data_IF_758414130530
#
_entry.id   IF_758414130530
#
_cell.length_a   1.000
_cell.length_b   1.000
_cell.length_c   1.000
_cell.angle_alpha   90.00
_cell.angle_beta   90.00
_cell.angle_gamma   90.00
#
_symmetry.space_group_name_H-M   'P 1'
#
loop_
_entity.id
_entity.type
_entity.pdbx_description
1 polymer ?
#
# COMPACT_ATOMS: atom_id res chain seq x y z
N UNK A 1 4.33 -10.74 -20.83
CA UNK A 1 2.91 -12.11 -21.54
C UNK A 1 1.76 -11.44 -19.83
N UNK A 2 1.10 -10.97 -20.15
CA UNK A 2 0.09 -10.59 -18.94
C UNK A 2 -1.42 -10.82 -19.17
N UNK A 3 -1.35 -11.80 -20.44
CA UNK A 3 -2.75 -12.43 -20.69
C UNK A 3 -3.55 -12.96 -19.63
N UNK A 4 -3.23 -13.52 -19.09
CA UNK A 4 -3.60 -15.02 -17.94
C UNK A 4 -4.81 -14.17 -17.01
N UNK A 5 -4.10 -12.89 -16.25
CA UNK A 5 -4.31 -12.43 -15.11
C UNK A 5 -5.42 -11.27 -14.78
N UNK A 6 -6.42 -11.30 -15.88
CA UNK A 6 -7.51 -10.16 -15.98
C UNK A 6 -9.12 -10.26 -16.39
N UNK A 7 -9.66 -11.20 -15.32
CA UNK A 7 -11.03 -11.09 -15.83
C UNK A 7 -12.10 -10.43 -14.75
N UNK A 8 -11.27 -9.41 -13.93
CA UNK A 8 -11.68 -9.10 -12.80
C UNK A 8 -11.59 -7.50 -12.60
N UNK A 9 -11.33 -6.59 -14.02
CA UNK A 9 -11.78 -5.58 -13.80
C UNK A 9 -12.76 -4.63 -13.79
N UNK A 10 -12.90 -4.13 -12.46
CA UNK A 10 -14.02 -3.10 -11.82
C UNK A 10 -14.58 -3.90 -10.49
N UNK A 11 -14.21 -5.02 -10.25
CA UNK A 11 -14.52 -5.01 -8.70
C UNK A 11 -14.55 -4.02 -7.48
N UNK A 12 -15.48 -3.71 -7.17
CA UNK A 12 -15.56 -3.03 -5.91
C UNK A 12 -15.79 -3.69 -4.54
N UNK A 13 -15.36 -4.20 -3.80
CA UNK A 13 -15.31 -4.31 -2.25
C UNK A 13 -15.54 -3.66 -1.24
N UNK A 14 -16.87 -3.60 -0.77
CA UNK A 14 -17.17 -2.48 0.25
C UNK A 14 -17.07 -3.79 1.79
N UNK A 15 -16.87 -3.23 2.87
CA UNK A 15 -16.94 -3.79 4.41
C UNK A 15 -15.96 -4.65 4.17
N UNK A 16 -14.64 -5.01 3.78
CA UNK A 16 -13.51 -5.98 4.00
C UNK A 16 -13.75 -6.16 5.49
N UNK A 17 -13.53 -7.80 6.12
CA UNK A 17 -12.85 -8.23 7.51
C UNK A 17 -12.03 -8.77 7.53
N UNK A 18 -11.00 -8.49 8.21
CA UNK A 18 -9.77 -9.15 8.31
C UNK A 18 -9.91 -10.58 9.22
N UNK A 19 -9.50 -11.28 9.01
CA UNK A 19 -8.95 -12.60 8.84
C UNK A 19 -7.52 -13.58 9.25
N UNK A 20 -8.07 -14.23 10.26
CA UNK A 20 -6.34 -14.57 10.90
C UNK A 20 -5.60 -15.14 9.63
N UNK A 21 -4.71 -14.81 9.30
CA UNK A 21 -4.22 -15.32 8.20
C UNK A 21 -3.99 -16.87 8.17
N UNK A 22 -3.11 -17.49 9.00
CA UNK A 22 -3.18 -19.00 9.43
C UNK A 22 -4.00 -19.52 9.26
N UNK A 23 -5.17 -18.59 9.60
CA UNK A 23 -6.79 -20.34 9.28
C UNK A 23 -7.01 -19.85 7.78
N UNK A 24 -6.70 -18.91 7.53
CA UNK A 24 -7.31 -18.80 5.94
C UNK A 24 -6.72 -19.33 5.09
N UNK A 25 -5.10 -19.47 5.21
CA UNK A 25 -4.18 -20.29 4.62
C UNK A 25 -3.98 -21.29 4.57
N UNK A 26 -4.45 -22.06 5.85
CA UNK A 26 -5.47 -23.64 6.12
C UNK A 26 -6.12 -23.85 5.22
N UNK A 27 -7.54 -22.85 5.52
CA UNK A 27 -8.60 -22.95 4.78
C UNK A 27 -7.92 -22.90 2.99
N UNK A 28 -7.35 -22.36 2.60
CA UNK A 28 -7.16 -22.23 0.88
C UNK A 28 -6.12 -23.36 0.92
N UNK A 29 -5.43 -23.72 1.39
CA UNK A 29 -4.53 -24.84 1.05
C UNK A 29 -5.57 -26.42 0.94
N UNK A 30 -5.97 -26.56 1.94
CA UNK A 30 -6.93 -27.26 1.87
C UNK A 30 -8.34 -27.42 0.90
N UNK A 31 -8.77 -26.06 0.61
CA UNK A 31 -10.06 -26.32 -0.27
C UNK A 31 -9.62 -25.98 -1.94
N UNK A 32 -8.17 -25.23 -2.02
CA UNK A 32 -7.46 -25.65 -3.45
C UNK A 32 -6.31 -25.42 -3.36
N UNK A 33 -5.80 -26.69 -3.12
CA UNK A 33 -4.92 -27.25 -3.52
C UNK A 33 -3.51 -26.51 -4.74
N UNK A 34 -2.87 -26.00 -4.44
CA UNK A 34 -2.15 -25.61 -5.59
C UNK A 34 -2.00 -24.18 -5.80
N UNK A 35 -3.27 -23.22 -5.36
CA UNK A 35 -3.08 -21.56 -5.57
C UNK A 35 -1.56 -21.19 -5.03
N UNK A 36 -1.14 -21.81 -3.79
CA UNK A 36 -0.33 -20.92 -2.92
C UNK A 36 0.90 -21.93 -3.16
N UNK A 37 2.52 -21.57 -3.64
CA UNK A 37 3.89 -22.53 -3.90
C UNK A 37 3.77 -22.83 -2.40
N UNK A 38 4.52 -24.15 -2.31
CA UNK A 38 5.07 -24.80 -0.82
C UNK A 38 5.74 -23.74 0.21
N UNK A 39 6.05 -22.61 -0.45
CA UNK A 39 7.25 -21.47 0.38
C UNK A 39 6.33 -20.18 0.63
N UNK A 40 5.13 -20.31 0.07
CA UNK A 40 4.34 -19.29 -0.35
C UNK A 40 3.64 -18.74 1.56
N UNK A 41 3.35 -17.89 2.08
CA UNK A 41 2.30 -17.94 3.14
C UNK A 41 1.60 -16.47 2.75
N UNK A 42 0.34 -16.53 3.59
CA UNK A 42 -0.34 -15.24 3.85
C UNK A 42 -0.02 -14.54 4.86
N UNK A 43 0.63 -13.32 4.29
CA UNK A 43 0.34 -11.86 5.54
C UNK A 43 -0.63 -11.30 5.97
N UNK A 44 -1.52 -11.15 4.72
CA UNK A 44 -2.81 -10.29 5.37
C UNK A 44 -4.15 -11.58 4.81
N UNK A 45 -4.80 -11.95 5.09
CA UNK A 45 -6.46 -12.01 4.50
C UNK A 45 -7.45 -11.18 4.89
N UNK A 46 -8.36 -10.89 3.92
CA UNK A 46 -9.32 -10.31 4.25
C UNK A 46 -10.44 -11.07 3.59
N UNK A 47 -11.99 -11.00 3.95
CA UNK A 47 -13.07 -11.75 3.45
C UNK A 47 -14.42 -10.43 3.49
N UNK A 48 -15.37 -11.07 2.59
CA UNK A 48 -16.49 -10.06 2.36
C UNK A 48 -17.54 -11.15 1.61
N UNK A 49 -18.21 -11.70 2.40
CA UNK A 49 -19.41 -12.50 1.60
C UNK A 49 -18.48 -13.56 0.56
N UNK A 50 -19.04 -13.58 -0.23
CA UNK A 50 -18.51 -14.71 -0.76
C UNK A 50 -16.62 -14.25 -2.23
N UNK A 51 -16.33 -12.97 -1.61
CA UNK A 51 -15.25 -12.66 -1.81
C UNK A 51 -14.24 -12.69 -1.23
N UNK A 52 -12.73 -13.07 -1.23
CA UNK A 52 -12.02 -13.05 -0.45
C UNK A 52 -10.66 -12.68 -0.82
N UNK A 53 -9.93 -11.20 -0.17
CA UNK A 53 -8.33 -10.71 -0.83
C UNK A 53 -7.50 -11.23 0.41
N UNK A 54 -6.45 -11.69 -0.51
CA UNK A 54 -5.37 -12.16 0.65
C UNK A 54 -4.00 -11.49 -0.19
N UNK A 55 -2.68 -11.27 1.10
CA UNK A 55 -1.78 -10.62 0.53
C UNK A 55 -0.72 -11.79 0.94
N UNK A 56 -0.13 -12.07 -0.26
CA UNK A 56 1.11 -12.71 0.06
C UNK A 56 2.80 -11.96 -0.32
N UNK A 57 4.12 -12.24 0.15
CA UNK A 57 5.05 -11.75 -0.20
C UNK A 57 5.25 -11.57 -1.78
N UNK A 58 4.54 -12.38 -2.57
CA UNK A 58 4.78 -12.19 -4.27
C UNK A 58 3.71 -11.77 -4.65
N UNK A 59 2.38 -11.32 -4.20
CA UNK A 59 1.51 -11.53 -5.35
C UNK A 59 0.07 -10.84 -4.34
N UNK A 60 -0.83 -10.42 -4.88
CA UNK A 60 -2.63 -9.94 -4.38
C UNK A 60 -2.71 -11.49 -4.39
N UNK A 61 -3.69 -12.00 -4.03
CA UNK A 61 -4.91 -13.17 -4.56
C UNK A 61 -6.10 -12.71 -4.34
N UNK A 62 -7.26 -12.43 -5.59
CA UNK A 62 -8.33 -12.33 -5.03
C UNK A 62 -9.15 -13.63 -5.69
N UNK A 63 -9.86 -13.99 -4.79
CA UNK A 63 -11.11 -15.00 -5.00
C UNK A 63 -12.30 -14.54 -4.63
N UNK A 64 -12.91 -14.82 -6.02
CA UNK A 64 -14.55 -14.62 -6.27
C UNK A 64 -15.51 -15.86 -6.62
N UNK A 65 -16.00 -16.10 -6.01
CA UNK A 65 -16.69 -17.57 -6.16
C UNK A 65 -15.55 -18.28 -6.19
N UNK A 66 -16.00 -19.43 -7.38
CA UNK A 66 -14.82 -20.10 -8.17
C UNK A 66 -13.57 -19.78 -8.63
N UNK A 67 -13.72 -18.15 -9.01
CA UNK A 67 -12.54 -17.82 -9.50
C UNK A 67 -11.50 -17.42 -9.06
N UNK A 68 -10.04 -17.24 -8.94
CA UNK A 68 -8.77 -16.99 -8.36
C UNK A 68 -8.11 -16.30 -9.34
N UNK A 69 -8.08 -14.76 -9.05
CA UNK A 69 -7.33 -13.70 -9.62
C UNK A 69 -6.20 -13.67 -8.78
N UNK A 70 -5.19 -13.55 -9.84
CA UNK A 70 -3.55 -13.32 -9.29
C UNK A 70 -3.01 -12.13 -9.83
N UNK A 71 -2.66 -11.11 -8.89
CA UNK A 71 -2.23 -9.83 -9.06
C UNK A 71 -0.35 -9.64 -8.56
N UNK A 72 0.40 -10.47 -9.63
CA UNK A 72 2.23 -9.86 -8.66
C UNK A 72 2.39 -8.20 -8.17
N UNK A 73 2.76 -7.73 -7.57
CA UNK A 73 3.25 -6.95 -7.25
C UNK A 73 3.81 -6.30 -8.03
N UNK A 74 4.65 -6.68 -8.97
CA UNK A 74 5.38 -6.36 -10.27
C UNK A 74 4.20 -5.53 -11.20
N UNK A 75 3.35 -6.05 -11.47
CA UNK A 75 2.61 -5.46 -12.26
C UNK A 75 1.56 -4.27 -11.96
N UNK A 76 1.44 -3.77 -10.41
CA UNK A 76 0.70 -2.62 -9.91
C UNK A 76 2.38 -2.08 -10.19
N UNK A 77 1.52 -0.27 -10.66
CA UNK A 77 2.05 0.62 -11.52
C UNK A 77 1.81 1.52 -10.36
N UNK A 78 1.16 2.13 -9.72
CA UNK A 78 0.42 2.65 -8.66
C UNK A 78 -0.43 2.74 -7.77
N UNK A 79 -0.32 3.02 -6.62
CA UNK A 79 -1.75 2.24 -5.63
C UNK A 79 -1.67 4.29 -4.97
N UNK A 80 -3.19 4.67 -4.94
CA UNK A 80 -3.89 5.70 -4.08
C UNK A 80 -4.69 5.21 -2.74
N UNK A 81 -4.74 5.46 -1.70
CA UNK A 81 -5.66 5.40 -0.64
C UNK A 81 -6.10 7.07 -0.40
N UNK A 82 -7.37 6.89 -0.39
CA UNK A 82 -8.47 7.62 -0.53
C UNK A 82 -8.45 7.79 1.03
N UNK A 83 -8.42 8.99 1.81
CA UNK A 83 -9.62 8.68 3.34
C UNK A 83 -10.41 9.76 2.78
N UNK A 84 -11.87 9.22 4.14
CA UNK A 84 -12.80 9.24 4.18
C UNK A 84 -12.67 11.50 3.52
N UNK A 85 -13.88 11.79 3.39
CA UNK A 85 -14.02 13.02 3.16
C UNK A 85 -14.90 13.45 3.38
N UNK A 86 -15.28 13.99 4.50
CA UNK A 86 -16.65 15.03 5.28
C UNK A 86 -17.62 13.81 6.20
N UNK A 87 -18.59 14.59 6.74
CA UNK A 87 -19.33 13.41 7.57
C UNK A 87 -20.58 12.56 7.10
N UNK A 88 -20.57 12.62 5.30
CA UNK A 88 -21.31 11.49 5.02
C UNK A 88 -20.55 10.08 4.44
N UNK A 89 -18.96 10.25 4.17
CA UNK A 89 -18.55 9.33 3.19
C UNK A 89 -17.24 8.88 4.47
N UNK A 90 -17.80 8.15 5.31
CA UNK A 90 -16.44 7.32 6.35
C UNK A 90 -15.26 6.43 5.96
N UNK A 91 -15.80 5.77 4.36
CA UNK A 91 -15.22 5.00 4.18
C UNK A 91 -13.76 5.12 3.54
N UNK A 92 -12.54 4.40 3.64
CA UNK A 92 -11.09 4.74 2.67
C UNK A 92 -11.65 3.78 1.56
N UNK A 93 -11.16 4.09 0.75
CA UNK A 93 -10.92 3.54 -0.81
C UNK A 93 -8.62 3.18 -1.37
N UNK A 94 -9.34 2.11 -1.20
CA UNK A 94 -7.93 1.59 -1.91
C UNK A 94 -7.54 1.56 -2.85
N UNK A 95 -7.08 2.19 -4.14
CA UNK A 95 -7.04 1.92 -5.63
C UNK A 95 -5.45 1.25 -6.22
N UNK A 96 -5.36 0.06 -6.79
CA UNK A 96 -4.23 -0.52 -7.47
C UNK A 96 -4.84 -0.09 -8.79
N UNK A 97 -3.41 1.00 -9.36
CA UNK A 97 -3.29 1.06 -10.91
C UNK A 97 -2.46 -0.17 -11.93
N UNK A 98 -2.89 -0.84 -12.30
CA UNK A 98 -1.65 -1.73 -12.80
C UNK A 98 -1.17 -1.42 -14.54
N UNK A 99 0.06 -2.06 -14.24
CA UNK A 99 0.91 -1.08 -15.79
C UNK A 99 0.03 -1.45 -17.15
N UNK A 100 -0.83 -2.03 -16.81
CA UNK A 100 -1.96 -2.11 -18.40
C UNK A 100 -2.92 -1.67 -18.63
N UNK A 101 -3.11 -0.39 -17.70
CA UNK A 101 -4.38 0.36 -17.43
C UNK A 101 -5.29 -0.14 -17.20
N UNK A 102 -4.90 -0.86 -15.67
CA UNK A 102 -6.15 -2.02 -15.48
C UNK A 102 -6.13 -1.72 -13.93
N UNK A 103 -7.31 -1.31 -13.18
CA UNK A 103 -7.37 -1.10 -11.66
C UNK A 103 -8.30 -1.83 -11.15
N UNK A 104 -7.78 -2.03 -9.80
CA UNK A 104 -8.45 -2.92 -8.47
C UNK A 104 -8.70 -2.12 -7.54
N UNK A 105 -10.00 -1.55 -7.40
CA UNK A 105 -10.00 -1.07 -6.08
C UNK A 105 -11.13 -1.56 -4.98
N UNK A 106 -10.46 -1.67 -3.60
CA UNK A 106 -11.28 -1.89 -2.59
C UNK A 106 -11.42 -1.01 -1.38
N UNK A 107 -12.83 -0.93 -0.83
CA UNK A 107 -13.26 -0.19 0.50
C UNK A 107 -12.97 -0.62 1.68
N UNK A 108 -12.96 0.42 2.50
CA UNK A 108 -13.10 -0.48 3.61
C UNK A 108 -13.56 1.00 4.74
N UNK A 109 -14.90 0.60 5.59
CA UNK A 109 -15.42 1.38 6.10
C UNK A 109 -15.09 2.38 8.23
N UNK A 110 -14.58 1.08 7.75
CA UNK A 110 -13.96 0.67 9.61
C UNK A 110 -12.82 0.39 10.06
N UNK A 111 -12.16 1.19 10.81
CA UNK A 111 -10.76 1.08 11.11
C UNK A 111 -10.71 0.34 12.57
N UNK A 112 -10.95 -0.68 12.46
CA UNK A 112 -10.39 -1.59 13.77
C UNK A 112 -9.40 -2.83 13.45
N UNK A 113 -8.43 -3.20 14.52
CA UNK A 113 -7.84 -4.00 14.26
C UNK A 113 -8.45 -5.45 14.15
N UNK A 114 -9.82 -5.69 14.45
CA UNK A 114 -11.19 -6.61 14.17
C UNK A 114 -11.42 -6.88 12.58
N UNK A 115 -11.57 -5.42 11.85
CA UNK A 115 -12.15 -5.51 10.62
C UNK A 115 -11.25 -4.99 9.51
N UNK A 116 -10.36 -4.09 9.71
CA UNK A 116 -8.95 -3.74 8.43
C UNK A 116 -8.24 -2.98 9.19
N UNK A 117 -6.91 -2.96 8.87
CA UNK A 117 -6.04 -1.96 9.34
C UNK A 117 -5.31 -1.40 7.81
N UNK A 118 -5.71 -0.14 7.71
CA UNK A 118 -5.18 0.55 6.31
C UNK A 118 -3.73 0.43 6.27
N UNK A 119 -2.77 1.01 8.12
CA UNK A 119 -1.75 1.46 7.40
C UNK A 119 -0.88 -0.10 7.51
N UNK A 120 -1.61 -1.20 8.28
CA UNK A 120 -1.15 -2.51 7.28
C UNK A 120 -1.01 -2.72 6.25
N UNK A 121 -1.96 -2.51 5.66
CA UNK A 121 -2.19 -2.57 4.07
C UNK A 121 -1.41 -2.06 3.31
N UNK A 122 -1.11 -0.27 3.65
CA UNK A 122 -0.22 0.49 3.02
C UNK A 122 1.19 0.18 3.19
N UNK A 123 1.75 -0.46 4.32
CA UNK A 123 2.72 -0.70 4.84
C UNK A 123 3.12 -2.05 3.78
N UNK A 124 2.49 -2.66 3.36
CA UNK A 124 2.26 -4.23 2.92
C UNK A 124 2.89 -4.00 1.13
N UNK A 125 1.98 -2.63 0.76
CA UNK A 125 2.03 -2.05 -0.81
C UNK A 125 2.91 -1.54 -0.47
N UNK A 126 3.81 -0.73 -0.16
CA UNK A 126 4.84 0.15 0.40
C UNK A 126 6.34 -0.90 -0.17
N UNK A 127 6.34 -2.20 0.78
CA UNK A 127 7.18 -2.83 0.69
C UNK A 127 7.09 -3.97 -0.31
N UNK A 128 5.50 -4.06 -0.94
CA UNK A 128 6.33 -4.73 -2.13
C UNK A 128 6.24 -4.65 -3.49
N UNK A 129 5.27 -3.29 -3.52
CA UNK A 129 5.43 -2.38 -4.62
C UNK A 129 6.30 -1.84 -5.07
N UNK A 130 6.83 -1.02 -4.43
CA UNK A 130 7.66 0.36 -4.09
C UNK A 130 9.40 -0.33 -4.80
N UNK A 131 9.37 -1.46 -4.38
CA UNK A 131 10.92 -1.74 -4.66
C UNK A 131 10.91 -2.25 -6.25
N UNK A 132 9.67 -2.10 -6.62
CA UNK A 132 9.61 -2.62 -7.84
C UNK A 132 9.63 -1.39 -8.99
N UNK A 133 9.75 0.12 -8.10
CA UNK A 133 9.51 1.09 -9.03
C UNK A 133 11.20 1.74 -8.72
N UNK A 134 12.06 1.93 -9.24
CA UNK A 134 13.20 2.48 -9.37
C UNK A 134 13.07 3.65 -10.07
N UNK A 135 12.43 5.00 -10.15
CA UNK A 135 12.43 5.70 -10.83
C UNK A 135 13.10 6.27 -11.30
N UNK A 136 14.81 6.43 -10.24
CA UNK A 136 15.87 7.25 -10.71
C UNK A 136 17.35 6.31 -11.03
N UNK A 137 16.81 4.66 -10.59
CA UNK A 137 18.08 3.97 -11.10
C UNK A 137 19.24 4.16 -10.00
N UNK A 138 18.71 4.75 -8.94
CA UNK A 138 19.74 4.88 -7.89
C UNK A 138 19.89 3.72 -6.62
N UNK A 139 20.46 2.91 -6.50
CA UNK A 139 20.69 1.87 -6.05
C UNK A 139 20.27 2.25 -4.30
N UNK A 140 19.85 1.33 -3.76
CA UNK A 140 19.44 1.18 -2.06
C UNK A 140 20.67 1.83 -1.16
N UNK A 141 21.33 2.52 -1.59
CA UNK A 141 22.78 2.84 -0.65
C UNK A 141 22.79 4.27 -0.73
N UNK A 142 22.08 4.93 -1.03
CA UNK A 142 21.89 6.49 -1.00
C UNK A 142 20.53 6.74 -0.22
N UNK A 143 19.51 5.92 0.14
CA UNK A 143 18.42 6.56 0.75
C UNK A 143 18.12 5.83 1.95
N UNK A 144 18.60 6.50 3.21
CA UNK A 144 18.08 5.85 4.38
C UNK A 144 19.10 4.70 5.36
N UNK A 145 20.64 4.53 4.38
CA UNK A 145 21.61 4.40 5.22
C UNK A 145 22.08 4.06 6.75
N UNK A 146 21.46 5.70 7.11
CA UNK A 146 21.52 5.58 8.58
C UNK A 146 20.37 6.75 9.43
N UNK A 147 19.09 5.86 9.17
CA UNK A 147 18.12 6.32 9.87
C UNK A 147 18.30 5.64 10.90
N UNK A 148 18.86 5.40 12.14
CA UNK A 148 18.86 4.55 13.51
C UNK A 148 17.45 3.63 13.78
N UNK A 149 17.27 2.72 13.93
CA UNK A 149 15.94 2.17 14.58
C UNK A 149 15.43 3.07 15.64
N UNK A 150 14.05 3.45 15.45
CA UNK A 150 13.72 3.90 16.37
C UNK A 150 13.52 3.99 17.56
N UNK A 151 14.15 4.31 18.74
CA UNK A 151 14.38 3.72 20.05
C UNK A 151 13.39 3.90 21.36
N UNK A 152 11.91 3.70 20.57
CA UNK A 152 10.72 4.28 21.54
C UNK A 152 9.64 4.54 20.88
N UNK A 153 8.22 4.67 21.35
CA UNK A 153 7.04 4.84 20.22
C UNK A 153 6.75 6.19 20.97
N UNK A 154 7.89 7.67 20.57
CA UNK A 154 7.27 8.44 20.62
C UNK A 154 6.26 8.81 19.04
N UNK A 155 5.51 10.16 18.98
CA UNK A 155 5.07 10.90 18.30
C UNK A 155 5.68 11.34 17.04
N UNK A 156 6.63 11.88 18.01
CA UNK A 156 7.66 12.68 16.68
C UNK A 156 8.98 10.99 15.62
N UNK A 157 9.36 10.14 16.37
CA UNK A 157 9.31 8.87 15.79
C UNK A 157 8.82 8.70 14.98
N UNK A 158 7.21 8.13 14.98
CA UNK A 158 6.23 7.83 13.67
C UNK A 158 6.29 8.98 12.72
N UNK A 159 6.10 10.43 13.21
CA UNK A 159 6.56 11.17 12.47
C UNK A 159 7.42 11.63 10.96
N UNK A 160 8.76 10.96 12.10
CA UNK A 160 9.67 10.82 11.14
C UNK A 160 9.89 10.00 9.85
N UNK A 161 9.31 8.72 10.76
CA UNK A 161 9.08 7.39 10.09
C UNK A 161 8.56 7.76 8.77
N UNK A 162 7.03 8.50 8.94
CA UNK A 162 6.19 9.10 7.93
C UNK A 162 6.71 9.94 7.15
N UNK A 163 7.86 11.03 7.52
CA UNK A 163 8.17 11.69 6.76
C UNK A 163 9.49 11.21 5.70
N UNK A 164 9.92 10.35 6.34
CA UNK A 164 11.56 9.31 5.57
C UNK A 164 12.28 10.62 5.45
N UNK A 165 13.26 11.06 4.11
CA UNK A 165 14.01 12.20 4.04
C UNK A 165 13.19 13.30 4.29
N UNK A 166 11.81 13.72 4.35
CA UNK A 166 11.47 15.18 4.40
C UNK A 166 12.09 15.40 5.36
N UNK A 167 12.80 17.11 5.52
CA UNK A 167 12.77 18.11 6.64
C UNK A 167 11.89 18.89 6.25
N UNK A 168 11.70 19.34 7.41
CA UNK A 168 10.86 21.14 8.09
C UNK A 168 11.60 21.84 7.08
N UNK A 169 11.19 22.61 5.57
CA UNK A 169 12.42 23.52 5.70
C UNK A 169 12.24 24.86 6.29
N UNK A 170 13.46 24.95 6.58
CA UNK A 170 13.91 25.87 7.66
C UNK A 170 13.61 27.11 6.39
N UNK A 171 12.88 28.66 7.22
CA UNK A 171 12.35 29.70 5.63
C UNK A 171 14.24 30.26 5.78
N UNK A 172 14.84 30.56 6.52
CA UNK A 172 16.63 30.66 6.15
C UNK A 172 17.22 30.39 4.92
N UNK A 173 17.23 28.75 4.96
CA UNK A 173 17.84 27.92 3.91
C UNK A 173 17.00 27.78 2.63
N UNK A 174 15.65 28.08 2.78
CA UNK A 174 14.83 28.22 1.39
C UNK A 174 15.10 29.59 0.95
N UNK A 175 14.98 30.89 1.81
CA UNK A 175 15.60 31.77 1.42
C UNK A 175 17.34 31.97 0.82
N UNK A 176 17.63 31.21 1.05
CA UNK A 176 19.04 31.01 0.51
C UNK A 176 19.09 30.37 -0.78
N UNK A 177 18.22 29.23 -0.73
CA UNK A 177 18.54 28.45 -2.06
C UNK A 177 17.68 29.38 -2.72
N UNK A 178 16.64 30.22 -2.72
CA UNK A 178 15.71 31.21 -3.99
C UNK A 178 16.34 32.34 -3.77
N UNK A 179 17.39 32.81 -3.03
CA UNK A 179 17.81 34.32 -3.46
C UNK A 179 18.11 34.35 -4.71
N UNK A 180 18.38 33.51 -5.59
CA UNK A 180 18.49 33.91 -7.06
C UNK A 180 17.18 34.18 -7.89
N UNK A 181 16.15 33.49 -7.24
CA UNK A 181 14.36 33.57 -8.02
C UNK A 181 14.24 35.15 -7.35
N UNK A 182 14.31 35.60 -6.08
CA UNK A 182 13.75 36.31 -5.26
C UNK A 182 14.10 37.49 -5.72
N UNK A 183 13.17 38.45 -6.21
CA UNK A 183 13.02 40.04 -5.97
C UNK A 183 13.77 40.59 -4.58
N UNK A 184 14.58 41.24 -4.57
CA UNK A 184 15.30 41.91 -3.55
C UNK A 184 14.76 42.19 -1.64
N UNK A 185 13.28 42.15 -2.43
CA UNK A 185 12.45 42.51 -1.07
C UNK A 185 11.35 41.36 -0.75
N UNK A 186 11.32 40.59 -1.07
CA UNK A 186 10.70 39.45 -1.07
C UNK A 186 11.32 38.13 0.15
N UNK A 187 10.47 37.97 0.76
CA UNK A 187 10.68 36.74 1.72
C UNK A 187 10.04 35.58 1.48
N UNK A 188 10.32 34.03 1.73
CA UNK A 188 9.96 33.43 1.42
C UNK A 188 8.69 33.06 3.03
N UNK A 189 7.79 32.82 2.58
CA UNK A 189 6.95 32.51 3.91
C UNK A 189 6.50 31.17 3.93
N UNK A 190 6.60 30.47 5.14
CA UNK A 190 6.19 28.64 4.83
C UNK A 190 4.84 28.67 5.69
#
# INVERSE_FOLDING_TARGET
MCEFLCGLCGVNFDNLEKVDASEAEQKLRTKAPGILSQDEHLELAYKLRSQKLFFTPKRILLKYKRKVTMLPYTSVGMFEVQPPIGSMDVDFEVRLVCKAGRELSFVTRDFSAKKADILEVLGLLNKNVLPSIDPFGIADQVIGANIPPPTMPDTEGLINFLRGDARELDQQGMEMIMKPFLHPHEKVRL
#
